data_IF_559263623263
#
_entry.id   IF_559263623263
#
_cell.length_a   1.000
_cell.length_b   1.000
_cell.length_c   1.000
_cell.angle_alpha   90.00
_cell.angle_beta   90.00
_cell.angle_gamma   90.00
#
_symmetry.space_group_name_H-M   'P 1'
#
loop_
_entity.id
_entity.type
_entity.pdbx_description
1 polymer ?
#
# COMPACT_ATOMS: atom_id res chain seq x y z
N UNK A 1 21.95 25.97 -25.32
CA UNK A 1 21.71 24.93 -25.07
C UNK A 1 20.83 25.24 -23.45
N UNK A 2 19.62 25.67 -23.70
CA UNK A 2 18.85 25.53 -21.76
C UNK A 2 18.54 24.50 -21.58
N UNK A 3 19.22 23.64 -20.60
CA UNK A 3 18.69 22.72 -20.10
C UNK A 3 17.34 23.23 -19.45
N UNK A 4 17.12 22.30 -20.04
CA UNK A 4 15.37 21.72 -19.42
C UNK A 4 15.49 21.19 -17.99
N UNK A 5 15.84 21.81 -16.84
CA UNK A 5 15.44 21.57 -15.61
C UNK A 5 14.33 20.48 -15.88
N UNK A 6 14.70 19.09 -15.26
CA UNK A 6 13.92 18.19 -15.11
C UNK A 6 12.74 18.37 -13.87
N UNK A 7 11.79 18.04 -14.17
CA UNK A 7 10.73 18.85 -12.60
C UNK A 7 10.79 18.28 -11.74
N UNK A 8 11.58 18.53 -10.80
CA UNK A 8 11.90 17.83 -9.43
C UNK A 8 11.17 17.25 -8.92
N UNK A 9 9.59 17.98 -8.58
CA UNK A 9 8.55 17.31 -8.21
C UNK A 9 7.71 15.94 -9.11
N UNK A 10 8.70 15.62 -10.00
CA UNK A 10 8.00 14.17 -11.16
C UNK A 10 9.29 13.48 -10.73
N UNK A 11 10.39 14.04 -10.55
CA UNK A 11 11.27 12.87 -10.07
C UNK A 11 11.01 12.40 -8.77
N UNK A 12 10.63 13.12 -7.69
CA UNK A 12 10.34 12.63 -6.07
C UNK A 12 9.36 12.02 -6.22
N UNK A 13 8.56 12.40 -6.82
CA UNK A 13 6.93 11.47 -7.00
C UNK A 13 7.34 9.80 -7.66
N UNK A 14 8.09 10.03 -8.41
CA UNK A 14 8.49 8.38 -9.18
C UNK A 14 9.15 7.83 -8.03
N UNK A 15 10.04 8.43 -7.40
CA UNK A 15 10.46 7.64 -6.36
C UNK A 15 9.67 7.03 -5.45
N UNK A 16 9.27 8.04 -5.13
CA UNK A 16 8.16 8.00 -3.82
C UNK A 16 7.13 6.29 -4.36
N UNK A 17 6.71 6.59 -5.84
CA UNK A 17 6.34 4.57 -6.42
C UNK A 17 7.28 4.22 -6.32
N UNK A 18 8.56 3.93 -6.69
CA UNK A 18 9.44 3.38 -6.69
C UNK A 18 9.30 2.21 -5.55
N UNK A 19 9.72 3.55 -3.96
CA UNK A 19 9.94 2.98 -2.76
C UNK A 19 8.39 2.55 -2.40
N UNK A 20 7.56 2.71 -2.45
CA UNK A 20 6.30 2.65 -2.39
C UNK A 20 6.41 0.63 -2.91
N UNK A 21 6.53 0.39 -4.42
CA UNK A 21 6.21 -0.81 -4.98
C UNK A 21 7.47 -1.90 -4.38
N UNK A 22 8.82 -1.37 -3.72
CA UNK A 22 9.89 -2.20 -2.95
C UNK A 22 9.39 -2.32 -1.85
N UNK A 23 8.46 -1.21 -0.69
CA UNK A 23 7.59 -1.75 0.43
C UNK A 23 6.74 -2.68 0.03
N UNK A 24 6.07 -2.71 -0.62
CA UNK A 24 5.03 -3.84 -0.81
C UNK A 24 5.53 -5.35 -1.31
N UNK A 25 6.31 -5.01 -2.37
CA UNK A 25 7.10 -6.33 -2.27
C UNK A 25 7.94 -6.89 -0.84
N UNK A 26 8.25 -5.94 0.05
CA UNK A 26 9.16 -6.83 1.19
C UNK A 26 8.40 -6.89 2.26
N UNK A 27 7.31 -6.18 2.26
CA UNK A 27 6.07 -6.39 3.16
C UNK A 27 5.09 -7.72 2.78
N UNK A 28 4.86 -7.68 1.28
CA UNK A 28 4.12 -9.27 1.00
C UNK A 28 5.52 -10.78 1.42
N UNK A 29 6.43 -10.72 1.10
CA UNK A 29 7.69 -11.31 1.63
C UNK A 29 7.73 -11.64 2.62
N UNK A 30 7.61 -10.87 3.62
CA UNK A 30 7.97 -10.92 5.13
C UNK A 30 6.27 -11.60 5.74
N UNK A 31 5.07 -10.71 5.31
CA UNK A 31 3.72 -12.09 5.36
C UNK A 31 3.83 -13.49 5.19
N UNK A 32 4.43 -13.67 4.03
CA UNK A 32 4.55 -15.09 3.98
C UNK A 32 5.94 -16.44 4.56
N UNK A 33 6.86 -15.53 4.92
CA UNK A 33 7.75 -15.72 5.83
C UNK A 33 6.93 -16.13 7.09
N UNK A 34 6.26 -15.11 7.81
CA UNK A 34 5.57 -15.35 8.37
C UNK A 34 4.14 -16.96 8.66
N UNK A 35 3.74 -16.43 7.40
CA UNK A 35 2.41 -17.07 7.41
C UNK A 35 3.16 -18.98 7.43
N UNK A 36 4.55 -18.67 6.83
CA UNK A 36 5.11 -20.81 7.01
C UNK A 36 5.57 -20.46 7.68
N UNK A 37 6.43 -20.22 8.89
CA UNK A 37 6.88 -20.04 9.99
C UNK A 37 5.82 -20.48 11.02
N UNK A 38 4.01 -20.06 11.07
CA UNK A 38 3.22 -20.21 12.19
C UNK A 38 2.58 -21.80 11.07
N UNK A 39 2.44 -21.86 9.82
CA UNK A 39 2.24 -22.97 9.33
C UNK A 39 3.20 -24.41 10.01
N UNK A 40 4.46 -24.49 9.83
CA UNK A 40 5.37 -24.93 10.37
C UNK A 40 5.40 -25.30 12.01
N UNK A 41 4.98 -24.15 12.99
CA UNK A 41 4.53 -24.40 14.33
C UNK A 41 2.89 -24.68 14.32
N UNK A 42 2.57 -24.85 13.66
CA UNK A 42 0.94 -25.48 14.39
C UNK A 42 1.08 -27.00 13.15
N UNK A 43 2.25 -27.73 12.64
CA UNK A 43 2.49 -28.31 12.15
C UNK A 43 3.13 -29.65 13.38
N UNK A 44 3.52 -28.95 14.11
CA UNK A 44 4.56 -29.34 15.36
C UNK A 44 3.54 -29.50 16.54
N UNK A 45 2.43 -29.11 16.60
CA UNK A 45 1.57 -29.26 17.57
C UNK A 45 0.44 -30.07 17.19
N UNK A 46 0.18 -31.08 18.72
CA UNK A 46 -0.59 -32.28 18.81
C UNK A 46 -2.19 -31.62 18.68
N UNK A 47 -2.02 -30.69 19.74
CA UNK A 47 -3.27 -30.62 20.67
C UNK A 47 -4.00 -29.23 19.10
N UNK A 48 -5.47 -29.93 19.10
CA UNK A 48 -6.21 -29.15 18.02
C UNK A 48 -7.32 -27.99 18.81
N UNK A 49 -7.16 -28.08 20.27
CA UNK A 49 -8.09 -26.88 20.30
C UNK A 49 -6.90 -25.83 20.25
N UNK A 50 -5.75 -25.66 20.80
CA UNK A 50 -4.98 -24.71 20.52
C UNK A 50 -4.62 -24.47 18.94
N UNK A 51 -4.53 -25.12 18.00
CA UNK A 51 -4.55 -24.84 16.81
C UNK A 51 -5.59 -24.12 15.99
N UNK A 52 -6.92 -24.32 16.86
CA UNK A 52 -8.46 -23.47 16.55
C UNK A 52 -7.97 -22.13 16.71
N UNK A 53 -7.30 -22.17 18.07
CA UNK A 53 -7.32 -20.64 18.77
C UNK A 53 -6.57 -19.78 17.88
N UNK A 54 -5.82 -20.31 17.58
CA UNK A 54 -4.63 -19.76 16.69
C UNK A 54 -4.79 -19.40 15.55
N UNK A 55 -5.53 -19.92 14.52
CA UNK A 55 -6.24 -19.69 13.16
C UNK A 55 -7.31 -18.80 13.48
N UNK A 56 -8.06 -18.82 14.21
CA UNK A 56 -9.10 -18.15 14.45
C UNK A 56 -8.61 -16.54 14.48
N UNK A 57 -7.36 -16.71 15.17
CA UNK A 57 -6.69 -15.64 15.84
C UNK A 57 -5.91 -14.52 14.32
N UNK A 58 -4.76 -15.98 13.76
CA UNK A 58 -4.21 -15.24 12.58
C UNK A 58 -4.63 -16.18 11.40
N UNK A 59 -5.50 -16.23 11.34
CA UNK A 59 -6.33 -16.54 9.73
C UNK A 59 -6.85 -15.82 9.48
N UNK A 60 -6.82 -14.60 9.51
CA UNK A 60 -7.49 -12.90 8.47
C UNK A 60 -5.76 -12.53 8.11
N UNK A 61 -4.91 -12.65 8.62
CA UNK A 61 -3.35 -12.38 8.50
C UNK A 61 -2.62 -13.46 7.72
N UNK A 62 -3.18 -14.80 7.43
CA UNK A 62 -2.26 -16.07 7.03
C UNK A 62 -2.40 -15.42 5.32
N UNK A 63 -1.37 -15.13 4.96
CA UNK A 63 -1.08 -15.00 3.55
C UNK A 63 -0.81 -16.20 2.71
N UNK A 64 -1.87 -16.40 1.76
CA UNK A 64 -1.87 -17.73 0.81
C UNK A 64 -0.64 -17.04 -0.16
N UNK A 65 -0.17 -18.06 -0.44
CA UNK A 65 1.11 -18.00 -1.91
C UNK A 65 0.05 -17.06 -3.17
N UNK A 66 -1.18 -17.49 -2.94
CA UNK A 66 -1.72 -16.59 -3.96
C UNK A 66 -1.85 -14.98 -3.54
N UNK A 67 -1.79 -14.60 -2.38
CA UNK A 67 -1.48 -13.33 -2.20
C UNK A 67 0.09 -12.90 -2.34
N UNK A 68 0.87 -13.63 -1.80
CA UNK A 68 2.17 -13.18 -1.95
C UNK A 68 2.31 -12.66 -3.81
N UNK A 69 1.63 -13.68 -4.55
CA UNK A 69 2.15 -13.57 -5.93
C UNK A 69 1.25 -12.57 -6.21
N UNK A 70 -0.24 -12.15 -5.78
CA UNK A 70 -0.43 -10.65 -6.12
C UNK A 70 0.54 -9.24 -5.48
N UNK A 71 0.62 -9.51 -4.84
CA UNK A 71 1.22 -8.52 -3.56
C UNK A 71 2.63 -8.48 -4.54
N UNK A 72 3.46 -9.44 -4.96
CA UNK A 72 4.61 -9.36 -6.17
C UNK A 72 4.10 -8.14 -7.24
N UNK A 73 3.28 -8.88 -8.11
CA UNK A 73 2.84 -8.74 -8.89
C UNK A 73 2.50 -6.98 -8.81
N UNK A 74 2.03 -6.48 -8.14
CA UNK A 74 1.10 -5.03 -7.72
C UNK A 74 2.96 -4.40 -7.74
N UNK A 75 3.89 -4.98 -6.88
CA UNK A 75 4.66 -4.42 -6.43
C UNK A 75 5.57 -3.83 -7.60
N UNK A 76 5.55 -4.86 -8.33
CA UNK A 76 6.85 -4.53 -9.76
C UNK A 76 6.04 -3.66 -10.99
N UNK A 77 4.00 -3.82 -10.88
CA UNK A 77 3.76 -2.73 -11.46
C UNK A 77 3.83 -1.50 -11.25
N UNK A 78 3.66 -1.39 -9.73
CA UNK A 78 4.00 0.31 -9.25
C UNK A 78 5.50 0.56 -9.20
N UNK A 79 6.57 -0.30 -9.25
CA UNK A 79 7.44 -0.02 -9.74
C UNK A 79 7.94 0.50 -11.26
N UNK A 80 7.58 -0.24 -12.11
CA UNK A 80 7.23 0.28 -13.77
C UNK A 80 6.37 1.45 -13.83
N UNK A 81 5.62 1.76 -12.94
CA UNK A 81 4.53 2.70 -12.62
C UNK A 81 5.63 4.31 -12.84
N UNK A 82 6.45 4.00 -11.62
CA UNK A 82 7.81 5.09 -11.00
C UNK A 82 8.80 5.50 -12.16
N UNK A 83 9.03 4.32 -12.60
CA UNK A 83 9.75 3.86 -14.20
C UNK A 83 9.25 5.01 -15.00
N UNK A 84 7.97 4.71 -15.65
CA UNK A 84 7.40 5.21 -16.39
C UNK A 84 7.42 6.63 -16.36
N UNK A 85 6.77 6.97 -15.32
CA UNK A 85 7.08 8.67 -14.95
C UNK A 85 8.16 9.13 -14.86
N UNK A 86 9.31 8.60 -14.26
CA UNK A 86 11.05 9.26 -14.87
C UNK A 86 11.30 9.21 -16.09
N UNK A 87 10.53 8.68 -16.68
CA UNK A 87 10.51 8.60 -18.18
C UNK A 87 9.55 9.75 -19.17
N UNK A 88 8.62 10.36 -18.23
CA UNK A 88 8.16 11.36 -18.46
C UNK A 88 6.69 10.41 -19.46
N UNK A 89 6.34 9.35 -19.56
CA UNK A 89 5.18 8.35 -20.27
C UNK A 89 3.79 9.12 -19.95
N UNK A 90 3.11 9.86 -20.82
CA UNK A 90 1.79 10.56 -20.48
C UNK A 90 0.98 9.27 -20.00
N UNK A 91 0.85 8.02 -19.88
CA UNK A 91 0.33 7.21 -19.61
C UNK A 91 0.53 6.57 -18.17
N UNK A 92 1.35 7.02 -17.48
CA UNK A 92 2.51 6.78 -16.52
C UNK A 92 1.30 7.97 -15.48
N UNK A 93 0.93 8.89 -16.06
CA UNK A 93 0.51 9.95 -14.71
C UNK A 93 -1.23 9.48 -14.81
N UNK A 94 -1.84 9.00 -15.55
CA UNK A 94 -3.02 8.45 -15.98
C UNK A 94 -3.04 7.16 -14.50
N UNK A 95 -2.27 6.09 -15.04
CA UNK A 95 -2.05 5.05 -14.02
C UNK A 95 -1.73 5.41 -12.51
N UNK A 96 -0.89 6.33 -12.16
CA UNK A 96 -0.74 7.13 -11.00
C UNK A 96 -1.60 7.44 -9.87
N UNK A 97 -2.57 8.85 -11.00
CA UNK A 97 -3.97 8.43 -10.64
C UNK A 97 -4.90 7.87 -10.07
N UNK A 98 -4.93 6.44 -10.86
CA UNK A 98 -5.84 5.70 -10.60
C UNK A 98 -5.37 4.77 -9.41
N UNK A 99 -4.44 4.59 -9.21
CA UNK A 99 -3.57 3.94 -8.19
C UNK A 99 -3.53 4.62 -6.81
N UNK A 100 -3.52 5.95 -6.75
CA UNK A 100 -3.98 6.49 -5.86
C UNK A 100 -4.69 6.68 -5.38
N UNK A 101 -6.25 6.34 -6.17
CA UNK A 101 -7.37 6.54 -6.13
C UNK A 101 -7.75 4.90 -5.04
N UNK A 102 -7.27 3.89 -6.13
CA UNK A 102 -7.30 2.49 -5.16
C UNK A 102 -6.68 2.71 -4.36
N UNK A 103 -5.91 3.24 -3.75
CA UNK A 103 -5.32 2.92 -2.09
C UNK A 103 -5.69 3.86 -1.41
N UNK A 104 -6.73 4.77 -1.66
CA UNK A 104 -7.05 5.78 -0.98
C UNK A 104 -8.84 4.94 -0.80
N UNK A 105 -9.23 4.17 -1.08
CA UNK A 105 -10.45 3.04 -1.45
C UNK A 105 -10.12 2.06 -0.59
N UNK A 106 -9.16 1.40 -0.85
CA UNK A 106 -8.24 -0.13 -0.19
C UNK A 106 -7.92 0.63 1.25
N UNK A 107 -7.58 1.39 1.63
CA UNK A 107 -6.98 2.14 2.69
C UNK A 107 -8.84 2.63 3.55
N UNK A 108 -9.48 3.03 3.26
CA UNK A 108 -10.79 3.39 3.52
C UNK A 108 -11.45 1.91 3.99
N UNK A 109 -11.81 0.80 3.13
CA UNK A 109 -12.26 -0.05 3.52
C UNK A 109 -11.82 -0.87 4.14
N UNK A 110 -10.14 -1.50 4.08
CA UNK A 110 -9.48 -1.35 5.30
C UNK A 110 -9.64 -1.41 6.14
N UNK A 111 -9.73 -0.03 6.35
CA UNK A 111 -9.85 0.96 7.86
C UNK A 111 -11.42 0.64 8.51
N UNK A 112 -12.03 0.46 7.73
CA UNK A 112 -13.85 0.06 8.17
C UNK A 112 -14.02 -1.32 8.85
N UNK A 113 -13.16 -2.30 7.84
CA UNK A 113 -13.38 -3.83 8.47
C UNK A 113 -12.57 -3.99 9.54
N UNK A 114 -11.30 -3.25 9.92
CA UNK A 114 -10.63 -3.95 10.96
C UNK A 114 -10.97 -2.89 12.35
N UNK A 115 -11.87 -1.89 11.90
CA UNK A 115 -12.59 -0.82 12.97
C UNK A 115 -13.69 -1.80 13.61
N UNK A 116 -14.37 -2.16 12.33
CA UNK A 116 -15.58 -3.51 12.45
C UNK A 116 -15.13 -4.35 13.80
N UNK A 117 -13.95 -4.83 13.78
CA UNK A 117 -13.30 -6.43 13.95
C UNK A 117 -12.92 -5.96 15.05
N UNK A 118 -12.09 -4.91 15.54
CA UNK A 118 -11.86 -4.15 16.60
C UNK A 118 -12.83 -4.18 17.95
N UNK A 119 -14.07 -3.24 17.05
CA UNK A 119 -15.14 -3.35 18.30
C UNK A 119 -15.88 -4.51 18.71
N UNK A 120 -15.81 -5.58 18.05
CA UNK A 120 -16.25 -6.80 17.96
C UNK A 120 -15.27 -7.80 19.29
N UNK A 121 -14.16 -7.02 18.93
CA UNK A 121 -13.13 -8.15 20.20
C UNK A 121 -13.33 -7.21 21.26
N UNK A 122 -13.40 -5.57 21.45
CA UNK A 122 -13.22 -5.22 22.97
C UNK A 122 -14.34 -5.26 22.86
N UNK A 123 -15.40 -5.77 23.01
CA UNK A 123 -17.02 -5.80 23.02
C UNK A 123 -17.06 -7.14 23.86
N UNK A 124 -16.23 -8.15 23.95
CA UNK A 124 -16.22 -9.28 23.90
C UNK A 124 -14.97 -9.49 25.76
N UNK A 125 -14.42 -8.53 26.03
CA UNK A 125 -13.40 -8.41 26.84
C UNK A 125 -14.10 -7.50 27.69
N UNK A 126 -14.42 -7.86 28.94
CA UNK A 126 -14.85 -6.76 29.78
C UNK A 126 -13.47 -6.10 30.58
N UNK A 127 -13.92 -5.16 31.54
CA UNK A 127 -12.89 -4.00 31.69
C UNK A 127 -12.01 -4.59 32.66
N UNK A 128 -11.27 -5.16 32.42
CA UNK A 128 -9.78 -5.74 32.78
C UNK A 128 -8.71 -5.58 32.25
N UNK A 129 -7.06 -5.54 32.39
CA UNK A 129 -6.52 -4.86 32.44
C UNK A 129 -6.03 -5.15 30.58
N UNK A 130 -6.60 -6.40 30.14
CA UNK A 130 -7.06 -6.55 28.60
C UNK A 130 -7.45 -5.78 28.07
N UNK A 131 -8.59 -4.92 28.46
CA UNK A 131 -9.42 -3.89 27.79
C UNK A 131 -8.68 -2.99 27.92
N UNK A 132 -7.92 -2.11 28.81
CA UNK A 132 -6.98 -1.03 28.43
C UNK A 132 -5.64 -1.23 27.60
N UNK A 133 -5.18 -2.27 27.08
CA UNK A 133 -4.66 -2.67 25.93
C UNK A 133 -5.00 -2.52 24.65
N UNK A 134 -6.34 -3.40 24.83
CA UNK A 134 -7.18 -2.92 23.36
C UNK A 134 -7.58 -1.67 22.85
N UNK A 135 -8.10 -0.91 24.07
CA UNK A 135 -8.41 0.47 23.58
C UNK A 135 -7.19 1.20 23.22
N UNK A 136 -6.11 0.55 23.81
CA UNK A 136 -5.17 1.62 23.53
C UNK A 136 -4.35 0.44 21.88
N UNK A 137 -4.72 0.00 21.63
CA UNK A 137 -4.47 -0.77 20.33
C UNK A 137 -5.33 -0.02 18.82
N UNK A 138 -6.50 0.27 19.73
CA UNK A 138 -7.56 1.00 18.94
C UNK A 138 -7.41 2.42 18.62
N UNK A 139 -6.53 2.85 19.50
CA UNK A 139 -5.84 4.50 19.24
C UNK A 139 -5.11 4.77 18.17
N UNK A 140 -4.23 3.39 18.14
CA UNK A 140 -2.73 3.24 17.00
C UNK A 140 -3.04 2.87 16.07
N UNK A 141 -4.33 2.10 15.72
CA UNK A 141 -5.01 2.03 14.37
C UNK A 141 -5.90 2.91 13.93
N UNK A 142 -6.94 3.87 14.84
CA UNK A 142 -7.34 5.37 14.18
C UNK A 142 -6.38 6.04 13.64
N UNK A 143 -5.08 6.27 14.67
CA UNK A 143 -4.05 7.51 13.81
C UNK A 143 -3.73 6.52 12.74
N UNK A 144 -3.30 5.29 12.74
CA UNK A 144 -2.65 4.90 11.59
C UNK A 144 -3.65 5.25 10.24
N UNK A 145 -5.00 4.72 10.53
CA UNK A 145 -5.43 4.92 9.12
C UNK A 145 -5.94 5.86 8.49
N UNK A 146 -6.24 7.31 9.71
CA UNK A 146 -6.19 8.37 9.33
C UNK A 146 -5.18 8.58 8.91
N UNK A 147 -3.38 8.30 8.96
CA UNK A 147 -2.30 9.25 8.41
C UNK A 147 -2.21 8.47 6.95
N UNK A 148 -2.47 7.37 6.89
CA UNK A 148 -2.46 6.62 5.56
C UNK A 148 -3.35 7.19 4.53
N UNK A 149 -4.40 7.59 5.25
CA UNK A 149 -5.48 8.62 4.24
C UNK A 149 -5.06 9.75 3.98
N UNK A 150 -4.48 10.47 4.54
CA UNK A 150 -4.18 12.15 4.92
C UNK A 150 -2.70 11.80 3.50
N UNK A 151 -2.04 10.73 3.82
CA UNK A 151 -0.60 10.55 2.65
C UNK A 151 -0.83 10.36 1.30
N UNK A 152 -2.49 9.32 1.81
CA UNK A 152 -2.97 9.27 0.36
C UNK A 152 -3.70 10.33 -0.36
N UNK A 153 -4.17 11.00 0.07
CA UNK A 153 -4.51 12.45 -0.02
C UNK A 153 -3.49 12.94 -0.66
N UNK A 154 -2.48 13.71 0.01
CA UNK A 154 -1.37 14.37 -0.33
C UNK A 154 -1.03 13.57 -1.64
N UNK A 155 -0.65 12.89 -1.60
CA UNK A 155 -0.08 11.79 -3.15
C UNK A 155 -1.12 12.19 -4.05
N UNK A 156 -2.34 12.22 -4.15
CA UNK A 156 -3.50 12.72 -5.23
C UNK A 156 -3.53 14.13 -5.51
N UNK A 157 -3.07 15.01 -4.51
CA UNK A 157 -3.30 16.48 -4.54
C UNK A 157 -1.89 17.13 -5.31
N UNK A 158 -1.12 16.37 -5.00
CA UNK A 158 0.34 16.02 -5.69
C UNK A 158 0.55 16.44 -7.64
N UNK A 159 -0.20 14.34 -7.72
CA UNK A 159 -0.61 13.97 -8.98
C UNK A 159 -1.47 15.01 -9.94
N UNK A 160 -2.40 15.65 -9.50
CA UNK A 160 -3.35 16.55 -9.75
C UNK A 160 -2.71 18.03 -9.61
N UNK A 161 -1.57 18.40 -9.32
CA UNK A 161 -1.04 19.07 -9.77
C UNK A 161 -0.62 20.02 -10.92
N UNK A 162 -1.37 21.24 -11.16
CA UNK A 162 -0.84 21.66 -12.90
C UNK A 162 0.49 21.55 -12.93
N UNK A 163 1.50 21.98 -11.91
CA UNK A 163 2.68 21.64 -12.72
C UNK A 163 3.44 20.31 -13.01
N UNK A 164 3.09 19.45 -12.68
CA UNK A 164 2.66 17.60 -12.67
C UNK A 164 2.00 17.84 -14.32
N UNK A 165 0.78 18.44 -14.39
CA UNK A 165 0.51 18.16 -16.09
C UNK A 165 1.19 18.92 -17.01
N UNK A 166 1.69 19.85 -16.41
CA UNK A 166 2.32 20.84 -17.63
C UNK A 166 3.46 20.36 -17.91
N UNK A 167 4.69 19.09 -17.23
CA UNK A 167 5.36 18.42 -17.28
C UNK A 167 5.44 17.26 -18.46
N UNK A 168 4.13 16.87 -18.27
CA UNK A 168 3.94 15.63 -19.29
C UNK A 168 2.97 16.33 -21.05
N UNK A 169 2.82 17.58 -20.45
CA UNK A 169 2.10 18.11 -22.06
C UNK A 169 2.81 18.43 -22.99
N UNK A 170 4.32 18.80 -22.38
CA UNK A 170 5.36 19.22 -23.12
C UNK A 170 5.67 18.50 -23.91
N UNK A 171 5.95 17.30 -24.07
CA UNK A 171 6.82 15.90 -25.01
C UNK A 171 6.49 15.60 -26.02
N UNK A 172 4.58 15.57 -26.46
CA UNK A 172 4.18 15.31 -27.32
C UNK A 172 4.27 16.17 -28.61
N UNK A 173 4.69 17.63 -28.20
CA UNK A 173 4.97 18.25 -29.57
C UNK A 173 6.99 18.11 -29.98
N UNK A 174 7.83 17.61 -29.03
CA UNK A 174 8.93 17.48 -29.83
C UNK A 174 9.45 16.43 -30.22
N UNK A 175 8.44 15.54 -29.80
CA UNK A 175 8.55 14.27 -30.72
C UNK A 175 8.42 14.29 -32.37
N UNK A 176 6.75 14.82 -32.42
CA UNK A 176 6.54 15.08 -33.81
C UNK A 176 7.18 15.91 -35.21
N UNK A 177 8.14 16.93 -34.37
CA UNK A 177 8.65 17.88 -34.68
C UNK A 177 10.12 17.42 -35.34
N UNK A 178 10.41 16.13 -34.90
CA UNK A 178 11.89 15.51 -35.17
C UNK A 178 11.61 14.19 -36.47
N UNK A 179 10.31 14.20 -36.84
CA UNK A 179 9.73 13.77 -37.71
C UNK A 179 9.60 14.20 -39.03
N UNK A 180 9.41 15.10 -39.12
CA UNK A 180 9.20 15.95 -39.82
C UNK A 180 11.37 16.71 -40.49
#
# INVERSE_FOLDING_TARGET
>A
MTDKERPIRVTVLAWIWILIGLATIVNGTKSFVTTMRLAEFLATQDDPEAINTVLDLVGPFLTPPLELAILLMIGVCVIIFGVGMLRLRPWARFLAEITAWIFVFNTASNGMLQAVSFIRLTSQFDDGAGGDVLSFLQVFLVVGVIMRIGIAIVLLCFVRSRKVKDAFSIQPMAAADLER
#
